data_IF_917059390688
#
_entry.id   IF_917059390688
#
_cell.length_a   1.000
_cell.length_b   1.000
_cell.length_c   1.000
_cell.angle_alpha   90.00
_cell.angle_beta   90.00
_cell.angle_gamma   90.00
#
_symmetry.space_group_name_H-M   'P 1'
#
loop_
_entity.id
_entity.type
_entity.pdbx_description
1 polymer ?
#
# COMPACT_ATOMS: atom_id res chain seq x y z
N UNK A 1 -14.92 30.90 -4.61
CA UNK A 1 -14.55 29.65 -4.30
C UNK A 1 -15.24 28.85 -3.72
N UNK A 2 -15.56 28.13 -3.50
CA UNK A 2 -16.65 27.40 -2.14
C UNK A 2 -16.08 26.02 -2.03
N UNK A 3 -16.48 25.44 -0.47
CA UNK A 3 -15.92 25.03 0.58
C UNK A 3 -15.62 23.18 -0.36
N UNK A 4 -16.78 22.86 -1.34
CA UNK A 4 -16.08 22.11 -1.37
C UNK A 4 -14.95 21.69 -2.74
N UNK A 5 -15.10 22.83 -3.44
CA UNK A 5 -13.75 23.11 -4.32
C UNK A 5 -12.35 22.95 -3.57
N UNK A 6 -12.21 23.33 -2.26
CA UNK A 6 -11.19 23.14 -2.01
C UNK A 6 -10.80 22.10 -1.61
N UNK A 7 -11.85 21.60 -0.68
CA UNK A 7 -11.87 20.00 -0.20
C UNK A 7 -11.42 18.98 -1.51
N UNK A 8 -12.18 19.33 -2.51
CA UNK A 8 -11.57 18.46 -3.66
C UNK A 8 -10.19 18.37 -4.22
N UNK A 9 -9.92 19.38 -4.18
CA UNK A 9 -8.12 20.07 -4.10
C UNK A 9 -7.43 19.18 -3.46
N UNK A 10 -7.66 19.40 -2.05
CA UNK A 10 -6.98 18.38 -0.79
C UNK A 10 -7.19 16.97 -0.95
N UNK A 11 -8.62 16.71 -1.32
CA UNK A 11 -9.01 14.80 -1.92
C UNK A 11 -7.85 14.59 -2.96
N UNK A 12 -7.95 15.34 -3.96
CA UNK A 12 -6.98 15.26 -4.99
C UNK A 12 -5.44 14.85 -4.65
N UNK A 13 -4.89 15.39 -3.70
CA UNK A 13 -3.67 15.49 -3.11
C UNK A 13 -3.08 14.21 -2.43
N UNK A 14 -4.38 14.20 -1.28
CA UNK A 14 -4.59 12.64 -0.52
C UNK A 14 -4.40 11.32 -1.63
N UNK A 15 -5.25 11.48 -2.63
CA UNK A 15 -5.24 10.19 -3.11
C UNK A 15 -4.38 10.07 -4.39
N UNK A 16 -3.52 11.26 -4.75
CA UNK A 16 -2.12 10.57 -4.93
C UNK A 16 -1.00 10.12 -4.18
N UNK A 17 -1.51 10.24 -2.86
CA UNK A 17 -0.48 10.02 -1.39
C UNK A 17 -0.90 8.36 -1.66
N UNK A 18 -2.01 8.29 -1.33
CA UNK A 18 -2.43 6.95 -1.15
C UNK A 18 -2.22 5.60 -2.29
N UNK A 19 -1.81 6.66 -3.37
CA UNK A 19 -1.60 5.84 -5.01
C UNK A 19 -0.17 5.35 -4.24
N UNK A 20 1.00 6.51 -3.89
CA UNK A 20 2.09 6.41 -3.94
C UNK A 20 2.26 5.18 -2.78
N UNK A 21 1.41 5.20 -1.42
CA UNK A 21 1.73 4.49 -0.82
C UNK A 21 1.42 2.83 -0.98
N UNK A 22 0.47 2.86 -2.15
CA UNK A 22 -0.17 1.29 -2.14
C UNK A 22 1.00 0.74 -3.07
N UNK A 23 1.95 1.82 -3.78
CA UNK A 23 2.77 1.99 -4.50
C UNK A 23 4.14 0.88 -3.61
N UNK A 24 4.41 1.97 -3.18
CA UNK A 24 5.54 1.20 -2.31
C UNK A 24 5.17 0.13 -1.24
N UNK A 25 3.84 -0.08 -0.40
CA UNK A 25 3.37 -1.40 -0.11
C UNK A 25 3.34 -2.52 -1.05
N UNK A 26 2.98 -2.44 -2.51
CA UNK A 26 3.24 -3.47 -3.76
C UNK A 26 4.66 -3.92 -3.74
N UNK A 27 5.58 -2.88 -4.10
CA UNK A 27 7.07 -3.29 -4.03
C UNK A 27 7.70 -4.13 -2.65
N UNK A 28 7.07 -3.74 -1.74
CA UNK A 28 7.41 -4.40 -0.41
C UNK A 28 7.29 -5.79 -0.53
N UNK A 29 6.28 -5.72 -0.63
CA UNK A 29 5.72 -7.26 -0.93
C UNK A 29 6.25 -7.91 -1.78
N UNK A 30 6.75 -7.64 -3.10
CA UNK A 30 7.73 -7.99 -3.91
C UNK A 30 8.80 -8.78 -3.35
N UNK A 31 9.51 -7.29 -2.29
CA UNK A 31 10.67 -7.72 -2.33
C UNK A 31 10.79 -9.10 -0.95
N UNK A 32 9.64 -8.84 0.08
CA UNK A 32 9.64 -10.07 0.83
C UNK A 32 9.22 -11.32 0.45
N UNK A 33 8.46 -11.46 -1.14
CA UNK A 33 8.61 -12.40 -2.09
C UNK A 33 9.65 -13.08 -2.58
N UNK A 34 10.84 -12.07 -2.71
CA UNK A 34 12.38 -12.55 -3.49
C UNK A 34 12.77 -13.37 -2.24
N UNK A 35 13.03 -12.80 -1.26
CA UNK A 35 13.99 -12.91 -0.06
C UNK A 35 13.22 -14.23 0.63
N UNK A 36 12.41 -14.64 0.74
CA UNK A 36 11.61 -16.30 0.98
C UNK A 36 11.96 -17.05 -0.10
N UNK A 37 11.80 -16.97 -1.15
CA UNK A 37 12.39 -17.80 -2.61
C UNK A 37 13.89 -17.72 -1.88
N UNK A 38 14.64 -16.83 -2.01
CA UNK A 38 16.03 -16.77 -1.83
C UNK A 38 16.52 -18.11 -0.58
N UNK A 39 15.68 -17.87 0.30
CA UNK A 39 15.72 -18.94 1.57
C UNK A 39 15.37 -20.03 1.78
N UNK A 40 13.84 -20.24 0.43
CA UNK A 40 13.91 -21.41 -0.11
C UNK A 40 14.94 -22.90 -0.65
N UNK A 41 15.40 -21.49 -2.02
CA UNK A 41 16.71 -22.00 -2.94
C UNK A 41 18.06 -22.47 -1.41
N UNK A 42 18.00 -21.90 -0.68
CA UNK A 42 19.44 -21.91 0.51
C UNK A 42 19.11 -23.15 1.37
N UNK A 43 18.07 -23.15 1.24
CA UNK A 43 17.39 -24.73 1.81
C UNK A 43 17.52 -25.83 1.02
N UNK A 44 16.76 -25.92 0.03
CA UNK A 44 17.08 -27.19 -1.04
C UNK A 44 18.51 -27.11 -1.60
N UNK A 45 18.60 -26.14 -1.20
CA UNK A 45 20.71 -26.43 -1.88
C UNK A 45 21.48 -27.09 -1.07
N UNK A 46 20.87 -27.00 0.42
CA UNK A 46 21.47 -27.51 1.66
C UNK A 46 21.67 -29.32 1.46
N UNK A 47 20.35 -29.08 1.32
CA UNK A 47 19.16 -30.43 1.58
C UNK A 47 19.81 -31.22 -0.06
N UNK A 48 20.03 -30.88 -1.08
CA UNK A 48 20.78 -31.66 -2.40
C UNK A 48 22.10 -31.61 -1.99
N UNK A 49 22.82 -30.93 -1.60
CA UNK A 49 24.54 -31.19 -0.95
C UNK A 49 24.73 -32.07 -0.17
N UNK A 50 24.06 -32.41 1.11
CA UNK A 50 23.99 -33.19 1.90
C UNK A 50 23.55 -34.48 1.48
N UNK A 51 22.68 -34.59 0.82
CA UNK A 51 22.38 -36.09 0.23
C UNK A 51 23.21 -36.66 -0.64
N UNK A 52 23.32 -35.39 -1.53
CA UNK A 52 24.74 -36.03 -2.52
C UNK A 52 25.97 -36.12 -2.01
N UNK A 53 26.77 -35.75 -0.42
CA UNK A 53 27.82 -36.29 -0.21
C UNK A 53 27.62 -37.60 0.91
N UNK A 54 25.88 -37.87 1.32
CA UNK A 54 25.63 -39.03 1.57
C UNK A 54 25.64 -40.24 0.72
N UNK A 55 25.66 -40.36 -0.48
CA UNK A 55 25.49 -41.02 -1.63
C UNK A 55 27.32 -41.34 -1.98
N UNK A 56 27.69 -40.53 -2.05
CA UNK A 56 29.19 -40.45 -2.04
C UNK A 56 29.99 -40.82 -0.81
N UNK A 57 29.24 -40.61 0.36
CA UNK A 57 29.62 -41.29 1.67
C UNK A 57 29.73 -42.41 1.38
N UNK A 58 29.14 -42.99 0.76
CA UNK A 58 28.76 -44.91 1.26
C UNK A 58 29.82 -45.31 0.18
N UNK A 59 30.80 -44.92 -1.02
CA UNK A 59 31.99 -45.42 -1.53
C UNK A 59 32.96 -45.24 -0.73
N UNK A 60 32.78 -44.61 0.16
CA UNK A 60 34.41 -44.45 0.79
C UNK A 60 34.95 -43.09 1.16
N UNK A 61 35.18 -42.38 1.94
CA UNK A 61 34.90 -40.94 1.15
C UNK A 61 36.37 -40.61 2.37
N UNK A 62 37.10 -39.99 2.02
CA UNK A 62 38.44 -39.22 2.25
C UNK A 62 38.28 -38.08 3.62
N UNK A 63 38.65 -38.01 4.63
CA UNK A 63 39.30 -37.47 5.97
C UNK A 63 38.91 -35.30 5.53
N UNK A 64 39.69 -35.83 4.40
CA UNK A 64 39.68 -34.26 3.96
C UNK A 64 38.42 -33.59 3.18
N UNK A 65 37.71 -34.55 2.53
CA UNK A 65 36.25 -34.20 1.86
C UNK A 65 35.26 -34.19 2.73
N UNK A 66 35.38 -34.74 3.99
CA UNK A 66 34.23 -34.84 5.26
C UNK A 66 34.69 -33.53 6.05
N UNK A 67 36.37 -33.10 6.04
CA UNK A 67 35.80 -31.34 6.39
C UNK A 67 35.17 -30.55 5.58
N UNK A 68 35.90 -30.49 4.51
CA UNK A 68 35.25 -29.26 3.11
C UNK A 68 33.62 -29.41 3.46
N UNK A 69 33.25 -30.80 3.80
CA UNK A 69 31.43 -30.52 3.90
C UNK A 69 31.09 -29.93 5.03
N UNK A 70 31.53 -30.59 6.11
CA UNK A 70 31.43 -29.59 7.41
C UNK A 70 31.60 -28.03 7.00
N UNK A 71 32.67 -27.56 6.89
CA UNK A 71 33.03 -26.32 6.63
C UNK A 71 32.37 -25.43 5.69
N UNK A 72 31.66 -26.42 4.66
CA UNK A 72 30.57 -25.71 3.70
C UNK A 72 29.57 -25.47 4.52
N UNK A 73 28.57 -26.61 5.07
CA UNK A 73 27.49 -26.30 5.56
C UNK A 73 27.42 -25.22 6.80
N UNK A 74 28.22 -25.36 7.21
CA UNK A 74 28.48 -24.39 8.40
C UNK A 74 28.15 -22.89 8.14
N UNK A 75 29.00 -22.48 6.62
CA UNK A 75 29.33 -21.33 6.25
C UNK A 75 27.49 -21.19 5.78
N UNK A 76 26.81 -22.30 5.20
CA UNK A 76 25.26 -21.98 4.47
C UNK A 76 24.34 -22.04 5.42
N UNK A 77 24.41 -22.78 6.56
CA UNK A 77 24.18 -22.72 7.85
C UNK A 77 23.94 -20.62 8.20
N UNK A 78 25.42 -20.33 8.72
CA UNK A 78 25.09 -19.19 8.40
C UNK A 78 24.36 -17.90 7.96
N UNK A 79 24.54 -18.02 6.30
CA UNK A 79 23.83 -17.36 5.42
C UNK A 79 22.58 -17.72 5.35
N UNK A 80 22.01 -18.91 5.78
CA UNK A 80 20.87 -19.48 6.00
C UNK A 80 20.20 -18.11 7.51
N UNK A 81 20.98 -18.40 8.48
CA UNK A 81 20.75 -17.21 9.48
C UNK A 81 20.04 -16.18 9.21
N UNK A 82 21.63 -15.50 8.57
CA UNK A 82 21.34 -14.07 8.04
C UNK A 82 20.30 -13.82 7.37
N UNK A 83 19.72 -14.55 5.95
CA UNK A 83 18.68 -14.39 5.55
C UNK A 83 17.11 -14.70 6.00
N UNK A 84 17.36 -15.48 7.48
CA UNK A 84 16.07 -15.55 8.25
C UNK A 84 15.71 -13.88 9.08
N UNK A 85 17.05 -13.52 9.27
CA UNK A 85 17.08 -11.85 10.01
C UNK A 85 16.69 -10.92 9.10
N UNK A 86 17.32 -10.94 7.93
CA UNK A 86 16.69 -10.24 6.77
C UNK A 86 15.36 -10.27 6.73
N UNK A 87 14.37 -11.28 6.59
CA UNK A 87 13.39 -11.11 6.05
C UNK A 87 12.15 -10.70 7.56
N UNK A 88 12.64 -11.22 8.55
CA UNK A 88 12.48 -10.09 9.17
C UNK A 88 11.74 -9.12 9.76
N UNK A 89 13.48 -7.97 8.88
CA UNK A 89 13.67 -6.93 8.47
C UNK A 89 12.04 -6.46 7.59
N UNK A 90 12.42 -7.32 6.33
CA UNK A 90 11.38 -7.11 5.35
C UNK A 90 9.97 -7.39 6.15
N UNK A 91 9.74 -8.23 6.84
CA UNK A 91 8.21 -7.89 7.05
C UNK A 91 7.88 -6.95 7.93
N UNK A 92 8.85 -6.69 9.18
CA UNK A 92 8.78 -5.11 10.02
C UNK A 92 8.40 -3.84 9.04
N UNK A 93 9.18 -3.80 7.78
CA UNK A 93 8.83 -3.02 6.62
C UNK A 93 7.89 -3.28 6.34
N UNK A 94 7.33 -4.35 5.56
CA UNK A 94 6.12 -4.60 5.32
C UNK A 94 4.53 -4.05 5.91
N UNK A 95 5.07 -3.92 6.99
CA UNK A 95 3.74 -3.79 7.82
C UNK A 95 3.84 -2.54 8.06
N UNK A 96 4.89 -1.70 8.39
CA UNK A 96 4.88 -0.28 8.80
C UNK A 96 4.22 0.03 6.77
N UNK A 97 4.67 -0.07 6.21
CA UNK A 97 4.11 0.06 4.35
C UNK A 97 2.57 0.43 4.52
N UNK A 98 1.92 -0.98 4.79
CA UNK A 98 0.82 -2.10 5.27
C UNK A 98 0.06 -0.58 6.14
N UNK A 99 0.28 -0.21 6.96
CA UNK A 99 -0.44 0.81 8.47
C UNK A 99 0.28 2.26 7.29
N UNK A 100 1.26 2.74 7.06
CA UNK A 100 1.03 3.77 6.12
C UNK A 100 0.12 3.89 4.87
N UNK A 101 -0.41 2.87 4.14
CA UNK A 101 -1.03 3.07 3.39
C UNK A 101 -2.54 2.78 4.10
N UNK A 102 -2.84 2.26 5.17
CA UNK A 102 -4.15 1.79 5.59
C UNK A 102 -4.66 3.60 6.22
N UNK A 103 -3.79 4.35 7.09
CA UNK A 103 -3.65 5.87 6.87
C UNK A 103 -4.24 6.52 6.03
N UNK A 104 -3.15 6.60 5.41
CA UNK A 104 -3.80 7.36 3.50
C UNK A 104 -4.83 6.98 2.69
N UNK A 105 -5.41 5.67 3.07
CA UNK A 105 -6.50 5.21 2.24
C UNK A 105 -7.91 5.50 3.58
N UNK A 106 -7.82 5.65 4.61
CA UNK A 106 -8.85 6.26 5.97
C UNK A 106 -9.02 8.09 5.64
N UNK A 107 -7.89 8.61 5.02
CA UNK A 107 -7.47 10.22 5.15
C UNK A 107 -8.60 10.33 3.93
N UNK A 108 -8.21 9.55 2.80
CA UNK A 108 -8.72 9.88 1.41
C UNK A 108 -10.70 9.63 1.55
N UNK A 109 -10.77 8.49 2.15
CA UNK A 109 -11.83 7.85 2.49
C UNK A 109 -12.99 9.04 3.22
N UNK A 110 -12.20 9.79 4.68
CA UNK A 110 -12.96 10.60 5.24
C UNK A 110 -12.87 12.65 4.32
N UNK A 111 -12.10 12.87 3.26
CA UNK A 111 -11.88 13.83 3.07
C UNK A 111 -13.19 13.78 1.77
N UNK A 112 -13.30 12.26 1.05
CA UNK A 112 -14.20 12.21 0.35
C UNK A 112 -15.91 12.28 0.65
N UNK A 113 -16.00 11.73 1.76
CA UNK A 113 -17.01 12.24 2.41
C UNK A 113 -17.40 13.39 2.94
N UNK A 114 -16.42 14.37 3.12
CA UNK A 114 -16.47 15.26 3.53
C UNK A 114 -16.67 16.03 2.16
N UNK A 115 -16.33 16.03 1.43
CA UNK A 115 -16.32 16.94 -0.04
C UNK A 115 -18.14 16.55 -0.48
N UNK A 116 -18.52 15.48 -0.51
CA UNK A 116 -19.71 15.07 -1.19
C UNK A 116 -20.75 15.97 -0.07
N UNK A 117 -20.75 16.07 0.77
CA UNK A 117 -21.66 16.52 1.92
C UNK A 117 -21.51 18.12 1.31
N UNK A 118 -20.52 18.83 1.76
CA UNK A 118 -20.22 20.40 1.27
C UNK A 118 -21.13 20.76 0.15
N UNK A 119 -20.58 19.63 -1.04
CA UNK A 119 -21.01 19.73 -2.20
C UNK A 119 -22.80 19.80 -2.19
N UNK A 120 -23.78 18.65 -1.68
CA UNK A 120 -24.68 18.75 -1.66
C UNK A 120 -25.42 19.86 -0.66
N UNK A 121 -24.49 20.43 0.20
CA UNK A 121 -25.39 21.71 1.12
C UNK A 121 -25.23 22.78 0.31
N UNK A 122 -24.22 23.03 -0.73
CA UNK A 122 -23.62 24.39 -1.61
C UNK A 122 -24.82 24.05 -2.64
N UNK A 123 -25.88 22.86 -3.37
CA UNK A 123 -26.39 22.65 -4.29
C UNK A 123 -27.65 23.11 -4.01
N UNK A 124 -28.33 22.73 -2.50
CA UNK A 124 -28.95 23.23 -1.81
C UNK A 124 -29.31 24.47 -1.88
N UNK A 125 -28.33 25.03 -1.50
CA UNK A 125 -28.04 26.70 -1.41
C UNK A 125 -28.08 27.84 -2.51
N UNK A 126 -27.62 26.61 -3.38
CA UNK A 126 -28.32 27.58 -4.53
C UNK A 126 -29.50 27.46 -5.35
N UNK A 127 -29.94 26.15 -4.91
CA UNK A 127 -31.30 25.85 -5.60
C UNK A 127 -32.36 27.38 -4.46
N UNK A 128 -31.89 26.97 -3.46
CA UNK A 128 -32.90 28.11 -2.40
C UNK A 128 -32.76 29.58 -3.02
N UNK A 129 -31.74 29.75 -3.19
CA UNK A 129 -31.57 31.45 -3.97
C UNK A 129 -32.25 31.51 -5.12
N UNK A 130 -32.25 30.51 -6.21
CA UNK A 130 -32.82 30.39 -7.32
C UNK A 130 -34.12 30.60 -7.34
N UNK A 131 -34.74 29.97 -6.61
CA UNK A 131 -36.04 29.77 -5.90
C UNK A 131 -36.77 31.67 -5.95
N UNK A 132 -36.07 32.21 -4.55
CA UNK A 132 -36.32 33.16 -4.29
C UNK A 132 -36.14 34.36 -5.39
N UNK A 133 -35.08 34.45 -6.20
CA UNK A 133 -34.87 35.10 -7.27
C UNK A 133 -36.27 35.01 -8.47
N UNK A 134 -36.55 33.79 -8.39
CA UNK A 134 -37.46 33.90 -9.23
C UNK A 134 -39.14 34.17 -8.85
N UNK A 135 -38.92 33.93 -7.74
CA UNK A 135 -40.08 34.80 -7.11
C UNK A 135 -40.37 36.29 -6.71
N UNK A 136 -39.40 37.12 -6.40
CA UNK A 136 -38.90 37.96 -5.97
C UNK A 136 -39.10 38.97 -7.84
N UNK A 137 -38.42 38.29 -8.67
CA UNK A 137 -38.92 38.88 -10.58
C UNK A 137 -40.44 38.42 -10.82
N UNK A 138 -41.55 37.78 -10.50
CA UNK A 138 -42.38 37.33 -10.68
C UNK A 138 -43.63 38.86 -9.37
N UNK A 139 -42.91 38.48 -8.70
CA UNK A 139 -43.59 39.83 -7.92
C UNK A 139 -43.88 41.01 -8.18
N UNK A 140 -42.38 41.70 -8.69
CA UNK A 140 -42.16 42.66 -9.21
C UNK A 140 -42.98 42.82 -10.78
N UNK A 141 -42.77 41.96 -11.46
CA UNK A 141 -43.89 41.50 -13.00
C UNK A 141 -45.44 41.81 -12.25
N UNK A 142 -45.69 40.83 -11.60
CA UNK A 142 -47.17 41.52 -11.12
C UNK A 142 -47.31 42.76 -10.47
N UNK A 143 -46.68 43.51 -9.90
CA UNK A 143 -47.01 44.71 -9.36
C UNK A 143 -46.51 45.80 -10.78
N UNK A 144 -46.04 45.62 -11.86
CA UNK A 144 -46.02 46.41 -12.93
C UNK A 144 -46.56 46.03 -13.63
N UNK A 145 -47.75 45.02 -14.20
CA UNK A 145 -48.33 44.51 -14.87
C UNK A 145 -49.77 44.84 -14.78
N UNK A 146 -49.89 45.20 -13.44
CA UNK A 146 -51.25 45.84 -12.46
C UNK A 146 -51.56 47.17 -12.64
N UNK A 147 -50.96 47.80 -13.16
CA UNK A 147 -50.81 49.74 -13.01
C UNK A 147 -51.27 49.80 -14.81
N UNK A 148 -51.61 49.14 -15.52
CA UNK A 148 -52.24 49.43 -16.77
C UNK A 148 -53.60 48.65 -16.32
#
# INVERSE_FOLDING_TARGET
MTRSHRLYSLLRVAEAQEQQAARGLSEAQRLLQQQHHQLEEMHRYREEYTQYFQTVGRNGVGVQQLQQLQSFLTQLDRAIGQQKQRLQQYLQQLEQRRNGWLEARSHVKALGKLEERYRQEERCLAAHREQAEVDDRYQHWAEDSGKI
#
